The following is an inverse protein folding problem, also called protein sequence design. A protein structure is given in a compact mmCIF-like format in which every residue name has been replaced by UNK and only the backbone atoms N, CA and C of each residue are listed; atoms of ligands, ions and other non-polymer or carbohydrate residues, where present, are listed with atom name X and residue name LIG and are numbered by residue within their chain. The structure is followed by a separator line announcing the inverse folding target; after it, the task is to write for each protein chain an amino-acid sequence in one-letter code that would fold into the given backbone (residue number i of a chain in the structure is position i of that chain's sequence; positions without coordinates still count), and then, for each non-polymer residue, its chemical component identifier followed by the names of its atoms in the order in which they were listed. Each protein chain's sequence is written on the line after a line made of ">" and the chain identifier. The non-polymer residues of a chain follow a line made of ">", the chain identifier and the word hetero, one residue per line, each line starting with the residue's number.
data_IF_598930619801
#
_entry.id   IF_598930619801
#
_cell.length_a   1.000
_cell.length_b   1.000
_cell.length_c   1.000
_cell.angle_alpha   90.00
_cell.angle_beta   90.00
_cell.angle_gamma   90.00
#
_symmetry.space_group_name_H-M   'P 1'
#
loop_
_entity.id
_entity.type
_entity.pdbx_description
1 polymer ?
#
# COMPACT_ATOMS: atom_id res chain seq x y z
N UNK A 1 3.86 -0.95 -7.04
CA UNK A 1 5.53 -1.38 -7.18
C UNK A 1 6.12 -0.25 -6.69
N UNK A 2 6.75 -0.59 -5.45
CA UNK A 2 7.91 0.80 -4.74
C UNK A 2 8.95 0.55 -5.93
N UNK A 3 9.45 2.14 -6.15
CA UNK A 3 11.00 1.44 -6.98
C UNK A 3 12.20 0.79 -7.20
N UNK A 4 12.27 0.26 -5.84
CA UNK A 4 13.32 -0.52 -5.30
C UNK A 4 12.70 -2.38 -6.00
N UNK A 5 11.59 -2.20 -5.66
CA UNK A 5 10.81 -3.67 -6.24
C UNK A 5 10.67 -4.23 -7.93
N UNK A 6 11.09 -2.86 -8.38
CA UNK A 6 11.11 -2.95 -9.77
C UNK A 6 12.42 -3.28 -10.36
N UNK A 7 12.93 -3.31 -9.78
CA UNK A 7 14.99 -3.49 -10.18
C UNK A 7 14.90 -4.91 -10.02
N UNK A 8 14.50 -5.70 -9.45
CA UNK A 8 14.95 -7.00 -9.32
C UNK A 8 14.03 -7.90 -10.69
N UNK A 9 12.98 -7.08 -11.40
CA UNK A 9 12.38 -7.54 -12.27
C UNK A 9 12.93 -7.12 -13.44
N UNK A 10 13.64 -5.80 -13.38
CA UNK A 10 14.17 -5.33 -14.68
C UNK A 10 15.81 -6.44 -14.99
N UNK A 11 16.45 -6.74 -13.82
CA UNK A 11 17.15 -7.76 -13.95
C UNK A 11 16.90 -9.16 -14.71
N UNK A 12 15.82 -9.28 -14.05
CA UNK A 12 15.07 -10.64 -14.34
C UNK A 12 14.60 -10.93 -16.13
N UNK A 13 14.65 -9.48 -16.68
CA UNK A 13 14.17 -9.21 -17.76
C UNK A 13 15.40 -9.16 -18.59
N UNK A 14 16.41 -8.32 -18.41
CA UNK A 14 18.14 -8.76 -18.75
C UNK A 14 18.59 -10.30 -18.85
N UNK A 15 18.92 -10.73 -17.42
CA UNK A 15 19.20 -11.85 -17.90
C UNK A 15 18.61 -12.88 -18.53
N UNK A 16 16.93 -13.34 -18.39
CA UNK A 16 16.26 -13.48 -19.61
C UNK A 16 16.56 -13.71 -20.53
N UNK A 17 17.17 -12.40 -21.23
CA UNK A 17 17.11 -11.99 -22.73
C UNK A 17 18.62 -12.56 -22.95
N UNK A 18 20.01 -12.50 -22.21
CA UNK A 18 21.04 -13.05 -22.50
C UNK A 18 21.05 -14.46 -22.41
N UNK A 19 20.30 -15.42 -21.57
CA UNK A 19 20.55 -16.58 -21.44
C UNK A 19 19.39 -17.19 -22.89
N UNK A 20 18.34 -16.56 -23.54
CA UNK A 20 17.76 -16.74 -24.89
C UNK A 20 18.72 -16.44 -26.00
N UNK A 21 19.29 -15.48 -26.15
CA UNK A 21 20.11 -15.15 -27.26
C UNK A 21 21.24 -16.11 -27.05
N UNK A 22 21.79 -16.64 -26.25
CA UNK A 22 23.12 -17.16 -25.87
C UNK A 22 22.54 -18.56 -26.33
N UNK A 23 21.45 -19.31 -26.36
CA UNK A 23 20.46 -20.40 -26.92
C UNK A 23 19.46 -20.44 -27.78
N UNK A 24 19.22 -19.61 -28.82
CA UNK A 24 18.07 -19.54 -29.99
C UNK A 24 17.83 -20.81 -29.95
N UNK A 25 18.39 -21.99 -30.42
CA UNK A 25 17.36 -23.09 -30.11
C UNK A 25 16.33 -23.32 -29.16
N UNK A 26 16.70 -22.62 -27.74
CA UNK A 26 15.50 -23.00 -26.97
C UNK A 26 14.22 -23.41 -27.64
N UNK A 27 13.50 -24.38 -26.70
CA UNK A 27 11.82 -24.55 -27.05
C UNK A 27 11.04 -23.76 -26.34
N UNK A 28 9.85 -23.69 -26.71
CA UNK A 28 9.27 -22.61 -25.51
C UNK A 28 9.13 -23.36 -23.92
N UNK A 29 9.13 -24.17 -24.12
CA UNK A 29 9.07 -24.90 -22.34
C UNK A 29 10.48 -24.77 -21.64
N UNK A 30 11.41 -24.67 -22.44
CA UNK A 30 12.69 -24.57 -21.87
C UNK A 30 13.00 -22.59 -21.64
N UNK A 31 12.07 -21.89 -22.26
CA UNK A 31 12.61 -20.47 -22.65
C UNK A 31 11.58 -20.25 -20.62
N UNK A 32 10.43 -20.78 -20.56
CA UNK A 32 9.46 -20.45 -19.04
C UNK A 32 9.81 -21.25 -18.24
N UNK A 33 10.87 -22.65 -18.36
CA UNK A 33 11.78 -22.85 -17.00
C UNK A 33 13.07 -21.61 -16.89
N UNK A 34 13.68 -21.26 -17.64
CA UNK A 34 14.36 -20.41 -17.15
C UNK A 34 13.97 -19.12 -16.26
N UNK A 35 12.86 -18.64 -17.38
CA UNK A 35 11.97 -17.31 -16.79
C UNK A 35 11.55 -18.19 -15.69
N UNK A 36 10.91 -18.93 -14.82
CA UNK A 36 10.75 -19.25 -13.57
C UNK A 36 12.15 -19.46 -12.66
N UNK A 37 13.08 -19.88 -12.85
CA UNK A 37 14.11 -20.05 -12.28
C UNK A 37 14.80 -18.71 -11.78
N UNK A 38 14.49 -17.67 -12.68
CA UNK A 38 15.20 -16.56 -13.00
C UNK A 38 13.94 -15.64 -11.89
N UNK A 39 12.39 -15.62 -11.74
CA UNK A 39 11.35 -15.44 -11.11
C UNK A 39 12.23 -16.07 -9.80
N UNK A 40 12.24 -16.63 -9.26
CA UNK A 40 12.65 -17.38 -7.96
C UNK A 40 13.90 -16.94 -7.28
N UNK A 41 14.63 -16.53 -8.41
CA UNK A 41 16.10 -16.30 -7.88
C UNK A 41 15.68 -14.42 -7.52
N UNK A 42 15.30 -13.62 -8.32
CA UNK A 42 15.30 -12.11 -8.42
C UNK A 42 13.84 -11.64 -7.47
N UNK A 43 12.74 -12.61 -7.64
CA UNK A 43 11.62 -12.47 -6.87
C UNK A 43 10.85 -13.59 -6.28
N UNK A 44 11.52 -13.74 -5.53
CA UNK A 44 10.94 -14.81 -4.63
C UNK A 44 9.45 -14.70 -3.93
N UNK A 45 9.11 -13.44 -3.41
CA UNK A 45 7.79 -13.14 -3.00
C UNK A 45 7.16 -13.60 -3.97
N UNK A 46 7.15 -13.24 -5.27
CA UNK A 46 5.84 -13.43 -6.65
C UNK A 46 4.96 -14.56 -6.21
N UNK A 47 3.77 -14.02 -6.02
CA UNK A 47 2.81 -15.60 -6.06
C UNK A 47 1.32 -15.42 -7.44
N UNK A 48 1.08 -16.21 -8.23
CA UNK A 48 0.42 -16.36 -9.43
C UNK A 48 -1.36 -16.91 -8.94
N UNK A 49 -1.48 -17.09 -7.42
CA UNK A 49 -2.48 -17.37 -7.14
C UNK A 49 -3.12 -18.73 -7.79
N UNK A 50 -2.36 -19.96 -8.34
CA UNK A 50 -2.68 -21.39 -8.83
C UNK A 50 -2.96 -21.12 -10.33
N UNK A 51 -2.18 -19.74 -10.49
CA UNK A 51 -2.46 -19.59 -12.44
C UNK A 51 -1.43 -20.48 -13.30
N UNK A 52 -1.43 -21.60 -13.79
CA UNK A 52 -0.35 -22.73 -13.98
C UNK A 52 0.21 -21.74 -15.05
N UNK A 53 0.31 -21.47 -16.36
CA UNK A 53 0.85 -20.90 -16.82
C UNK A 53 1.98 -19.51 -16.73
N UNK A 54 1.37 -19.31 -15.42
CA UNK A 54 2.63 -18.06 -14.86
C UNK A 54 3.27 -18.96 -14.20
N UNK A 55 3.18 -19.86 -12.96
CA UNK A 55 3.61 -20.26 -12.08
C UNK A 55 4.80 -21.54 -13.55
N UNK A 56 4.33 -21.52 -14.49
CA UNK A 56 5.59 -22.47 -15.45
C UNK A 56 6.44 -21.50 -15.80
N UNK A 57 6.29 -19.93 -15.53
CA UNK A 57 7.20 -18.95 -16.11
C UNK A 57 6.57 -18.52 -17.24
N UNK A 58 5.60 -18.41 -17.39
CA UNK A 58 4.62 -17.96 -18.81
C UNK A 58 4.94 -16.04 -18.66
N UNK A 59 5.33 -15.46 -17.92
CA UNK A 59 4.80 -14.26 -16.91
C UNK A 59 5.80 -13.18 -17.89
N UNK A 60 6.85 -13.78 -18.70
CA UNK A 60 7.52 -12.68 -19.73
C UNK A 60 6.81 -12.09 -20.88
N UNK A 61 6.44 -13.31 -21.23
CA UNK A 61 5.54 -13.02 -22.54
C UNK A 61 4.19 -11.68 -22.70
N UNK A 62 4.10 -11.23 -21.90
CA UNK A 62 3.50 -9.87 -21.70
C UNK A 62 4.68 -8.53 -21.88
N UNK A 63 5.97 -8.96 -21.80
CA UNK A 63 7.11 -8.01 -21.81
C UNK A 63 7.25 -7.28 -22.88
N UNK A 64 6.58 -6.45 -23.75
CA UNK A 64 6.84 -6.30 -25.16
C UNK A 64 8.14 -5.45 -25.33
N UNK A 65 8.76 -5.51 -24.36
CA UNK A 65 10.48 -4.72 -24.71
C UNK A 65 11.18 -5.99 -24.71
N UNK A 66 10.66 -7.17 -24.41
CA UNK A 66 11.76 -8.47 -24.85
C UNK A 66 11.37 -8.53 -26.31
N UNK A 67 10.47 -8.00 -27.01
CA UNK A 67 10.04 -8.60 -28.70
C UNK A 67 10.61 -7.51 -29.98
N UNK A 68 10.67 -5.98 -29.17
CA UNK A 68 10.52 -5.20 -29.93
C UNK A 68 11.93 -4.15 -29.95
N UNK A 69 12.39 -4.25 -28.48
CA UNK A 69 13.90 -3.68 -27.90
C UNK A 69 14.55 -4.41 -26.63
N UNK A 70 14.80 -5.73 -27.75
CA UNK A 70 16.04 -6.74 -26.69
C UNK A 70 16.91 -5.45 -25.98
N UNK A 71 17.25 -6.02 -25.05
CA UNK A 71 18.28 -5.28 -24.31
C UNK A 71 18.35 -4.18 -23.38
N UNK A 72 17.18 -3.19 -23.94
CA UNK A 72 16.69 -2.03 -23.98
C UNK A 72 16.20 -1.71 -22.17
N UNK A 73 15.24 -3.53 -21.74
CA UNK A 73 14.76 -2.82 -20.37
C UNK A 73 15.68 -2.45 -19.27
N UNK A 74 16.90 -2.62 -19.14
CA UNK A 74 18.10 -3.09 -18.04
C UNK A 74 18.16 -1.00 -17.99
N UNK A 75 18.12 -0.46 -18.96
CA UNK A 75 18.26 1.01 -18.48
C UNK A 75 17.47 1.64 -17.83
N UNK A 76 15.98 1.19 -17.56
CA UNK A 76 15.28 1.65 -16.47
C UNK A 76 16.14 1.16 -15.06
N UNK A 77 16.90 0.19 -15.02
CA UNK A 77 17.39 0.07 -13.63
C UNK A 77 18.67 0.91 -13.23
N UNK A 78 19.42 1.14 -14.52
CA UNK A 78 20.19 1.96 -14.45
C UNK A 78 20.16 3.36 -14.07
N UNK A 79 18.93 4.08 -14.93
CA UNK A 79 18.58 5.40 -14.55
C UNK A 79 17.97 5.08 -12.90
N UNK A 80 17.49 4.28 -12.41
CA UNK A 80 16.63 4.12 -10.64
C UNK A 80 17.93 4.25 -10.03
N UNK A 81 18.95 3.62 -10.28
CA UNK A 81 19.82 3.80 -9.56
C UNK A 81 20.36 5.26 -9.38
N UNK A 82 20.89 5.55 -10.60
CA UNK A 82 21.08 7.12 -10.91
C UNK A 82 19.95 7.73 -9.53
N UNK A 83 18.93 8.02 -9.98
CA UNK A 83 17.72 8.14 -9.79
C UNK A 83 17.82 8.26 -7.95
N UNK A 84 18.14 7.25 -7.68
CA UNK A 84 18.46 6.81 -6.12
C UNK A 84 19.82 8.31 -5.37
N UNK A 85 20.93 7.82 -6.11
CA UNK A 85 21.78 8.61 -5.64
C UNK A 85 21.43 9.90 -5.57
N UNK A 86 20.81 10.73 -6.56
CA UNK A 86 20.21 11.92 -6.64
C UNK A 86 19.14 11.94 -5.16
N UNK A 87 18.58 11.40 -5.03
CA UNK A 87 17.32 11.26 -3.67
C UNK A 87 18.36 11.39 -2.26
N UNK A 88 19.39 10.72 -2.25
CA UNK A 88 20.50 10.52 -0.98
C UNK A 88 21.30 11.85 -1.31
N UNK A 89 21.67 12.43 -1.58
CA UNK A 89 22.35 13.54 -1.94
C UNK A 89 21.32 14.52 -2.00
N UNK A 90 20.21 14.81 -2.37
CA UNK A 90 19.14 15.77 -2.10
C UNK A 90 18.71 16.25 -0.63
N UNK A 91 18.71 15.19 0.15
CA UNK A 91 18.55 14.81 1.48
C UNK A 91 20.34 15.59 2.54
N UNK A 92 21.24 15.21 2.15
CA UNK A 92 22.29 15.68 2.66
C UNK A 92 23.18 16.98 1.93
N UNK A 93 23.27 17.40 0.83
CA UNK A 93 23.38 18.57 0.20
C UNK A 93 22.39 19.28 -1.20
N UNK A 94 21.39 19.45 -0.19
CA UNK A 94 20.05 20.00 -1.78
C UNK A 94 20.52 20.71 -2.72
N UNK A 95 21.32 21.93 -2.23
CA UNK A 95 21.81 22.99 -3.50
C UNK A 95 22.88 22.51 -4.09
N UNK A 96 23.45 21.18 -3.88
CA UNK A 96 24.74 20.97 -5.09
C UNK A 96 23.98 19.92 -5.72
N UNK A 97 23.23 18.94 -4.94
CA UNK A 97 22.56 17.88 -5.96
C UNK A 97 21.30 18.30 -7.21
N UNK A 98 20.82 19.43 -6.66
CA UNK A 98 20.43 20.23 -7.77
C UNK A 98 21.18 20.66 -8.83
N UNK A 99 21.83 21.45 -8.47
CA UNK A 99 23.01 21.92 -9.28
C UNK A 99 23.63 20.82 -10.25
N UNK A 100 24.00 19.39 -9.64
CA UNK A 100 24.67 18.35 -10.61
C UNK A 100 23.22 17.98 -11.24
N UNK A 101 22.09 17.94 -10.81
CA UNK A 101 21.22 17.21 -11.44
C UNK A 101 20.53 18.31 -12.93
N UNK A 102 20.57 19.84 -12.46
CA UNK A 102 20.27 20.70 -13.41
C UNK A 102 21.55 20.67 -14.52
N UNK A 103 22.66 20.08 -14.54
CA UNK A 103 23.88 20.27 -15.32
C UNK A 103 23.48 18.90 -15.93
N UNK A 104 23.20 17.97 -15.93
CA UNK A 104 22.68 16.97 -16.44
C UNK A 104 21.50 16.80 -16.75
N UNK A 105 20.69 17.83 -16.82
CA UNK A 105 19.63 18.30 -17.65
C UNK A 105 20.27 18.93 -18.63
N UNK A 106 20.59 19.49 -19.02
CA UNK A 106 21.41 20.61 -19.87
C UNK A 106 22.24 19.67 -20.90
N UNK A 107 23.59 19.09 -20.40
CA UNK A 107 24.07 18.00 -21.19
C UNK A 107 22.70 17.08 -22.43
N UNK A 108 21.48 16.88 -21.74
CA UNK A 108 21.07 16.20 -22.44
C UNK A 108 21.70 14.39 -22.73
N UNK A 109 21.75 14.28 -24.14
CA UNK A 109 21.91 13.49 -24.91
C UNK A 109 23.00 13.72 -25.52
N UNK A 110 24.10 15.06 -25.09
CA UNK A 110 25.00 15.38 -25.87
C UNK A 110 26.08 14.11 -25.42
N UNK A 111 26.19 13.14 -24.66
CA UNK A 111 27.50 12.77 -24.13
C UNK A 111 27.08 11.17 -23.88
N UNK A 112 27.46 10.37 -24.03
CA UNK A 112 27.86 8.75 -23.47
C UNK A 112 27.47 8.82 -22.33
N UNK A 113 26.76 7.32 -21.66
CA UNK A 113 26.43 7.52 -20.14
C UNK A 113 27.58 7.41 -19.19
N UNK A 114 28.52 7.21 -19.33
CA UNK A 114 30.17 7.40 -18.13
C UNK A 114 30.13 8.36 -18.40
N UNK A 115 30.09 9.43 -19.25
CA UNK A 115 30.32 11.07 -19.25
C UNK A 115 29.51 11.48 -18.44
N UNK A 116 28.10 10.64 -19.18
CA UNK A 116 27.22 12.08 -18.12
C UNK A 116 27.00 11.63 -16.73
N UNK A 117 27.59 10.46 -15.79
CA UNK A 117 27.85 10.12 -14.61
C UNK A 117 29.03 10.96 -13.80
N UNK A 118 30.12 11.22 -14.59
CA UNK A 118 30.75 12.24 -14.28
C UNK A 118 30.42 13.57 -14.10
N UNK A 119 29.91 14.25 -15.03
CA UNK A 119 29.12 15.21 -15.17
C UNK A 119 28.21 15.53 -13.58
N UNK A 120 27.70 14.64 -13.33
CA UNK A 120 26.53 14.69 -12.32
C UNK A 120 27.43 14.08 -11.04
N UNK A 121 28.33 13.94 -11.64
CA UNK A 121 28.78 13.50 -9.97
C UNK A 121 28.32 11.81 -9.31
N UNK A 122 28.20 11.13 -10.02
CA UNK A 122 27.26 9.92 -10.20
C UNK A 122 28.57 8.85 -9.95
N UNK A 123 28.14 8.12 -9.21
CA UNK A 123 28.93 6.87 -9.02
C UNK A 123 28.43 5.72 -10.43
N UNK A 124 29.31 4.77 -11.05
CA UNK A 124 28.97 4.22 -11.50
C UNK A 124 28.64 2.74 -11.29
N UNK A 125 27.12 2.42 -11.50
CA UNK A 125 26.84 1.14 -11.05
C UNK A 125 27.45 -0.06 -11.48
N UNK A 126 28.42 -0.31 -12.27
CA UNK A 126 28.74 -1.07 -13.10
C UNK A 126 30.72 -1.65 -11.95
N UNK A 127 30.57 -0.15 -10.82
CA UNK A 127 32.12 -0.70 -10.36
C UNK A 127 31.07 -1.68 -8.80
N UNK A 128 31.88 -2.59 -8.50
CA UNK A 128 31.36 -3.55 -7.33
C UNK A 128 31.29 -2.62 -6.37
N UNK A 129 30.47 -2.93 -5.26
CA UNK A 129 30.39 -2.33 -4.06
C UNK A 129 29.22 -0.94 -4.35
N UNK A 130 29.00 -0.16 -5.46
CA UNK A 130 28.08 0.77 -6.06
C UNK A 130 26.96 0.82 -5.53
N UNK A 131 26.36 -0.48 -5.84
CA UNK A 131 24.83 -1.21 -5.95
C UNK A 131 24.61 -0.93 -4.54
N UNK A 132 25.37 -2.07 -3.50
CA UNK A 132 24.98 -2.23 -2.60
C UNK A 132 25.41 -0.60 -1.16
N UNK A 133 26.01 -0.08 -1.92
CA UNK A 133 26.39 1.11 -1.20
C UNK A 133 25.00 2.08 -1.46
N UNK A 134 24.63 2.17 -2.94
CA UNK A 134 23.41 3.24 -2.99
C UNK A 134 22.13 2.82 -2.40
N UNK A 135 21.89 1.09 -2.05
CA UNK A 135 21.47 0.35 -1.31
C UNK A 135 21.17 0.80 0.11
N UNK A 136 22.30 0.83 0.69
CA UNK A 136 22.29 0.75 2.24
C UNK A 136 22.00 2.13 2.58
N UNK A 137 22.27 3.67 1.47
CA UNK A 137 21.98 4.59 1.83
C UNK A 137 20.32 4.95 2.18
N UNK A 138 19.80 4.30 1.28
CA UNK A 138 18.22 4.27 0.99
C UNK A 138 17.33 3.77 2.43
N UNK A 139 18.42 3.16 3.51
CA UNK A 139 18.01 2.06 4.26
C UNK A 139 17.21 2.69 5.37
N UNK A 140 17.58 4.28 5.37
CA UNK A 140 17.42 5.07 6.33
C UNK A 140 15.73 5.42 6.29
N UNK A 141 15.56 5.95 4.78
CA UNK A 141 14.41 5.99 4.21
C UNK A 141 12.95 5.17 3.96
N UNK A 142 13.51 4.25 4.18
CA UNK A 142 12.85 2.78 3.91
C UNK A 142 11.78 2.87 4.96
N UNK A 143 10.68 3.25 4.73
CA UNK A 143 9.51 2.63 5.84
C UNK A 143 9.60 0.84 6.37
N UNK A 144 10.00 0.72 7.64
CA UNK A 144 10.17 -0.64 7.74
C UNK A 144 8.41 -1.39 7.71
N UNK A 145 8.37 -2.27 7.40
CA UNK A 145 6.71 -2.95 7.06
C UNK A 145 6.39 -3.34 8.38
N UNK A 146 5.66 -2.84 9.42
CA UNK A 146 4.98 -3.19 10.70
C UNK A 146 4.86 -4.50 10.63
N UNK A 147 5.15 -5.27 11.42
CA UNK A 147 4.02 -6.41 11.81
C UNK A 147 2.89 -6.76 12.57
N UNK A 148 2.18 -6.74 12.27
CA UNK A 148 0.62 -6.35 12.98
C UNK A 148 -0.35 -7.46 12.89
N UNK A 149 -1.21 -8.10 13.96
CA UNK A 149 -2.64 -8.72 13.93
C UNK A 149 -3.80 -7.90 14.00
N UNK A 150 -4.64 -8.44 13.71
CA UNK A 150 -6.06 -7.73 13.73
C UNK A 150 -6.63 -9.16 14.32
N UNK A 151 -7.37 -8.33 15.62
CA UNK A 151 -8.12 -8.59 16.98
C UNK A 151 -9.25 -7.74 17.19
N UNK A 152 -10.13 -8.31 18.10
CA UNK A 152 -11.23 -7.64 18.65
C UNK A 152 -10.76 -6.86 19.63
N UNK A 153 -11.29 -5.67 19.49
CA UNK A 153 -10.56 -4.65 21.10
C UNK A 153 -10.97 -5.41 22.06
N UNK A 154 -9.93 -5.04 23.41
CA UNK A 154 -10.29 -5.43 24.61
C UNK A 154 -10.02 -3.89 25.44
N UNK A 155 -10.88 -4.02 26.36
CA UNK A 155 -10.73 -2.81 27.50
C UNK A 155 -9.65 -2.21 27.62
N UNK A 156 -8.25 -3.08 28.25
CA UNK A 156 -7.25 -1.83 27.82
C UNK A 156 -6.82 -1.37 26.65
N UNK A 157 -7.16 -1.29 25.58
CA UNK A 157 -7.00 -1.20 24.44
C UNK A 157 -8.00 0.33 24.31
N UNK A 158 -8.79 0.86 24.96
CA UNK A 158 -9.65 1.84 24.20
C UNK A 158 -8.74 3.25 24.67
N UNK A 159 -8.12 3.30 25.95
CA UNK A 159 -7.07 4.79 26.30
C UNK A 159 -5.87 4.77 24.99
N UNK A 160 -5.73 3.38 24.32
CA UNK A 160 -4.53 3.93 22.98
C UNK A 160 -5.84 4.42 21.63
N UNK A 161 -6.60 3.56 21.60
CA UNK A 161 -7.39 3.59 20.60
C UNK A 161 -7.85 5.43 20.25
N UNK A 162 -8.41 5.87 21.73
CA UNK A 162 -8.80 7.72 21.96
C UNK A 162 -7.38 8.03 20.95
N UNK A 163 -6.42 7.83 22.11
CA UNK A 163 -4.97 8.68 20.74
C UNK A 163 -5.08 8.44 19.53
N UNK A 164 -5.59 7.72 19.23
CA UNK A 164 -4.91 7.11 17.60
C UNK A 164 -5.80 8.41 16.66
N UNK A 165 -7.11 7.82 17.80
CA UNK A 165 -8.11 9.08 17.19
C UNK A 165 -8.14 10.77 17.20
N UNK A 166 -7.31 11.05 18.20
CA UNK A 166 -7.14 12.12 18.07
C UNK A 166 -5.97 12.75 17.68
N UNK A 167 -5.49 11.67 16.80
CA UNK A 167 -4.10 12.09 15.85
C UNK A 167 -4.47 12.08 14.59
N UNK A 168 -5.98 11.58 14.16
CA UNK A 168 -6.45 11.51 12.52
C UNK A 168 -7.22 12.35 12.55
N UNK A 169 -7.96 12.66 13.56
CA UNK A 169 -9.11 13.64 13.92
C UNK A 169 -8.77 14.98 14.55
N UNK A 170 -9.71 16.11 13.27
CA UNK A 170 -10.07 17.42 14.14
C UNK A 170 -10.35 17.11 15.97
N UNK A 171 -10.68 17.98 16.68
CA UNK A 171 -11.55 17.69 17.81
C UNK A 171 -12.83 17.89 17.92
N UNK A 172 -12.87 18.63 17.10
CA UNK A 172 -14.42 18.37 16.64
C UNK A 172 -15.04 17.38 15.71
N UNK A 173 -14.36 16.21 15.67
CA UNK A 173 -14.68 15.36 14.92
C UNK A 173 -14.40 14.32 15.14
N UNK A 174 -13.30 13.96 16.31
CA UNK A 174 -12.48 12.83 17.15
C UNK A 174 -13.40 12.45 18.18
N UNK A 175 -13.91 10.81 18.39
CA UNK A 175 -14.44 10.45 19.53
C UNK A 175 -13.71 10.13 20.66
N UNK A 176 -13.93 10.81 21.93
CA UNK A 176 -13.70 10.71 23.02
C UNK A 176 -13.34 9.28 23.50
N UNK A 177 -12.84 9.19 25.02
CA UNK A 177 -12.29 7.57 25.93
C UNK A 177 -14.20 7.22 25.93
N UNK A 178 -15.03 8.39 26.52
CA UNK A 178 -16.24 7.59 26.91
C UNK A 178 -17.14 7.31 25.80
N UNK A 179 -17.33 7.59 24.53
CA UNK A 179 -17.59 7.39 22.90
C UNK A 179 -17.16 6.04 23.16
N UNK A 180 -16.07 5.48 23.07
CA UNK A 180 -15.04 4.11 22.88
C UNK A 180 -15.65 3.42 23.68
N UNK A 181 -15.73 3.52 25.23
CA UNK A 181 -15.80 2.68 25.75
C UNK A 181 -17.51 2.37 26.05
N UNK A 182 -18.03 3.29 25.71
CA UNK A 182 -19.57 2.84 25.28
C UNK A 182 -20.18 2.20 24.02
N UNK A 183 -19.50 2.30 22.99
CA UNK A 183 -19.60 1.23 21.77
C UNK A 183 -18.41 -0.21 22.18
N UNK A 184 -17.70 0.28 23.16
CA UNK A 184 -17.03 -1.31 23.12
C UNK A 184 -17.82 -2.64 24.09
N UNK A 185 -18.87 -1.62 25.26
CA UNK A 185 -19.88 -2.83 25.95
C UNK A 185 -20.90 -2.82 24.95
N UNK A 186 -21.44 -1.93 23.90
CA UNK A 186 -22.56 -2.29 23.08
C UNK A 186 -22.30 -2.87 21.74
N UNK A 187 -21.25 -2.11 21.30
CA UNK A 187 -21.08 -2.61 19.64
C UNK A 187 -19.68 -3.83 19.32
N UNK A 188 -19.11 -3.95 20.99
CA UNK A 188 -17.84 -5.44 21.02
C UNK A 188 -17.42 -6.15 19.71
N UNK A 189 -18.54 -6.93 18.73
CA UNK A 189 -18.33 -7.69 17.44
C UNK A 189 -18.18 -6.63 16.48
N UNK A 190 -18.13 -5.35 16.46
CA UNK A 190 -17.86 -4.36 15.23
C UNK A 190 -16.81 -3.70 15.45
N UNK A 191 -16.05 -4.12 16.53
CA UNK A 191 -14.97 -3.02 17.04
C UNK A 191 -13.50 -3.44 16.48
N UNK A 192 -12.67 -3.64 15.94
CA UNK A 192 -11.23 -4.40 15.93
C UNK A 192 -10.17 -3.30 15.42
N UNK A 193 -9.16 -3.98 15.92
CA UNK A 193 -7.55 -3.06 16.40
C UNK A 193 -6.60 -3.46 15.39
N UNK A 194 -5.30 -3.43 15.25
CA UNK A 194 -4.34 -3.95 14.67
C UNK A 194 -3.22 -3.27 15.46
N UNK A 195 -3.13 -4.72 16.24
CA UNK A 195 -1.96 -4.46 17.12
C UNK A 195 -0.28 -5.31 16.79
N UNK A 196 0.19 -4.01 16.96
CA UNK A 196 1.98 -4.67 16.21
C UNK A 196 2.62 -5.47 16.83
N UNK A 197 3.22 -6.35 16.68
CA UNK A 197 4.39 -7.33 17.84
C UNK A 197 4.70 -6.20 18.95
N UNK A 198 4.75 -5.01 18.96
CA UNK A 198 5.56 -4.41 20.14
C UNK A 198 4.08 -4.01 21.00
N UNK A 199 2.99 -4.54 20.92
CA UNK A 199 2.15 -4.50 21.65
C UNK A 199 1.41 -2.77 21.87
N UNK A 200 1.87 -2.11 20.09
CA UNK A 200 1.30 -0.64 19.88
C UNK A 200 -0.41 -0.58 18.85
N UNK A 201 -1.32 0.29 19.33
CA UNK A 201 -2.30 0.18 18.41
C UNK A 201 -2.06 1.06 16.84
N UNK A 202 -1.43 0.09 15.76
CA UNK A 202 -1.28 0.41 14.81
C UNK A 202 -2.41 1.70 14.03
N UNK A 203 -3.52 0.94 14.38
CA UNK A 203 -5.18 1.38 13.88
C UNK A 203 -6.47 0.31 14.43
N UNK A 204 -7.28 1.08 14.20
CA UNK A 204 -8.47 0.58 14.31
C UNK A 204 -10.20 0.85 13.41
N UNK A 205 -10.57 0.12 13.75
CA UNK A 205 -12.36 0.13 12.75
C UNK A 205 -13.43 -0.19 13.96
N UNK A 206 -14.34 0.68 14.17
CA UNK A 206 -15.19 0.64 14.78
C UNK A 206 -16.37 1.00 14.15
N UNK A 207 -17.09 0.45 14.55
CA UNK A 207 -18.99 0.69 14.29
C UNK A 207 -20.36 0.22 14.74
N UNK A 208 -21.71 0.05 14.57
CA UNK A 208 -22.20 -0.69 15.09
C UNK A 208 -23.11 -1.52 13.93
N UNK A 209 -24.44 -2.41 14.42
CA UNK A 209 -25.20 -2.73 13.25
C UNK A 209 -26.56 -2.12 13.40
N UNK A 210 -27.45 -1.80 12.52
CA UNK A 210 -28.62 -1.26 11.97
C UNK A 210 -29.22 -1.80 11.15
N UNK A 211 -31.05 -1.82 11.25
CA UNK A 211 -31.64 -2.37 10.20
C UNK A 211 -31.42 -1.33 9.21
N UNK A 212 -31.75 -0.44 9.03
CA UNK A 212 -31.74 0.24 7.56
C UNK A 212 -29.98 0.50 7.66
N UNK A 213 -30.15 0.72 6.10
CA UNK A 213 -28.65 1.24 5.21
C UNK A 213 -28.36 3.06 5.65
N UNK A 214 -29.13 3.50 6.01
CA UNK A 214 -29.12 4.92 6.30
C UNK A 214 -27.94 5.63 7.79
N UNK A 215 -27.15 6.09 7.51
CA UNK A 215 -25.95 6.11 9.06
C UNK A 215 -26.56 7.52 9.24
N UNK A 216 -27.24 7.73 10.34
CA UNK A 216 -27.63 9.04 11.06
C UNK A 216 -26.72 9.02 11.99
N UNK A 217 -26.53 10.43 12.36
CA UNK A 217 -25.37 11.25 12.55
C UNK A 217 -25.44 10.81 14.50
N UNK A 218 -27.22 10.49 15.07
CA UNK A 218 -27.85 9.71 16.09
C UNK A 218 -26.80 8.65 16.56
N UNK A 219 -26.80 8.07 15.39
CA UNK A 219 -25.77 6.76 15.57
C UNK A 219 -24.42 6.62 15.98
N UNK A 220 -23.67 7.85 15.83
CA UNK A 220 -22.36 8.17 16.84
C UNK A 220 -22.13 8.58 17.93
N UNK A 221 -23.55 8.93 18.70
CA UNK A 221 -24.05 9.64 19.84
C UNK A 221 -24.46 8.73 20.60
N UNK A 222 -25.18 8.27 20.21
CA UNK A 222 -26.11 6.80 21.02
C UNK A 222 -26.19 5.35 20.45
N UNK A 223 -25.52 4.94 21.22
CA UNK A 223 -25.04 3.28 21.47
C UNK A 223 -26.44 2.48 21.35
N UNK A 224 -27.38 2.63 21.99
CA UNK A 224 -28.47 2.41 22.41
C UNK A 224 -29.51 2.44 20.56
N UNK A 225 -28.99 2.49 20.00
CA UNK A 225 -29.39 2.40 18.75
C UNK A 225 -29.02 1.09 18.00
N UNK A 226 -27.89 0.90 18.45
CA UNK A 226 -26.82 -0.79 17.82
C UNK A 226 -28.33 -1.82 18.40
N UNK A 227 -28.36 -2.54 16.68
CA UNK A 227 -29.18 -4.05 17.03
C UNK A 227 -28.46 -4.69 16.46
N UNK A 228 -27.41 -5.80 17.53
CA UNK A 228 -26.62 -6.74 16.68
C UNK A 228 -27.16 -7.93 15.56
N UNK A 229 -28.34 -7.43 15.60
CA UNK A 229 -29.32 -8.52 14.60
C UNK A 229 -29.47 -8.04 13.19
N UNK A 230 -29.64 -6.31 13.07
CA UNK A 230 -29.77 -5.36 12.09
C UNK A 230 -29.07 -6.30 10.74
N UNK A 231 -29.32 -5.47 10.00
CA UNK A 231 -29.07 -6.13 8.39
C UNK A 231 -27.73 -5.63 8.19
N UNK A 232 -27.60 -4.28 8.24
CA UNK A 232 -26.14 -3.51 7.83
C UNK A 232 -25.14 -3.43 9.02
N UNK A 233 -23.99 -3.84 8.06
CA UNK A 233 -22.69 -3.04 9.42
C UNK A 233 -22.53 -1.56 9.12
N UNK A 234 -22.93 -1.00 10.48
CA UNK A 234 -22.46 0.75 10.09
C UNK A 234 -20.76 0.97 10.60
N UNK A 235 -20.31 1.51 9.64
CA UNK A 235 -18.77 1.86 10.22
C UNK A 235 -18.68 3.48 10.73
N UNK A 236 -18.18 3.61 12.33
CA UNK A 236 -17.93 5.09 12.30
C UNK A 236 -16.73 5.70 12.06
N UNK A 237 -15.59 4.77 12.24
CA UNK A 237 -14.08 5.38 11.99
C UNK A 237 -13.32 4.02 11.82
N UNK A 238 -12.59 4.95 10.75
CA UNK A 238 -11.34 3.64 10.12
C UNK A 238 -10.00 4.44 10.09
N UNK A 239 -9.17 4.32 11.53
CA UNK A 239 -7.78 5.28 11.70
C UNK A 239 -6.17 4.18 11.76
N UNK A 240 -5.57 4.72 11.20
CA UNK A 240 -4.60 4.45 11.29
C UNK A 240 -3.78 5.41 11.85
N UNK A 241 -2.96 5.11 12.93
CA UNK A 241 -1.84 6.02 13.43
C UNK A 241 -0.67 6.78 12.58
N UNK A 242 -0.76 7.78 12.30
CA UNK A 242 0.21 8.29 11.44
C UNK A 242 1.62 8.04 11.38
N UNK A 243 2.04 7.36 12.24
CA UNK A 243 3.42 6.94 12.61
C UNK A 243 3.40 5.27 11.51
N UNK A 244 2.05 4.60 11.00
CA UNK A 244 1.90 3.26 10.03
C UNK A 244 1.15 3.83 8.85
N UNK A 245 0.72 4.95 8.96
CA UNK A 245 0.47 4.96 7.51
C UNK A 245 0.99 4.45 6.74
N UNK A 246 0.20 4.35 4.91
CA UNK A 246 0.57 3.77 3.55
C UNK A 246 1.50 2.46 3.91
N UNK A 247 1.24 1.74 4.99
CA UNK A 247 1.44 0.14 4.67
C UNK A 247 0.35 -0.91 4.46
N UNK A 248 -0.55 -0.49 4.40
CA UNK A 248 -1.81 -1.39 3.95
C UNK A 248 -2.76 -1.55 5.33
N UNK A 249 -2.49 -1.19 6.32
CA UNK A 249 -3.29 -1.57 7.82
C UNK A 249 -4.86 -1.28 7.28
N UNK A 250 -4.98 -0.01 6.85
CA UNK A 250 -6.30 0.49 6.99
C UNK A 250 -7.32 -0.43 5.63
N UNK A 251 -6.70 -0.88 4.70
CA UNK A 251 -7.46 -1.79 4.05
C UNK A 251 -7.52 -3.17 4.55
N UNK A 252 -6.70 -3.51 5.89
CA UNK A 252 -6.50 -4.68 6.11
C UNK A 252 -7.50 -4.62 6.97
N UNK A 253 -7.86 -3.66 7.95
CA UNK A 253 -8.98 -3.43 9.10
C UNK A 253 -10.55 -3.53 8.29
N UNK A 254 -10.83 -2.97 6.62
CA UNK A 254 -11.67 -2.93 6.45
C UNK A 254 -11.98 -4.23 6.39
N UNK A 255 -11.46 -4.90 5.09
CA UNK A 255 -11.41 -6.25 4.93
C UNK A 255 -11.63 -7.52 5.80
N UNK A 256 -11.00 -6.82 7.00
CA UNK A 256 -11.22 -7.65 8.37
C UNK A 256 -12.77 -7.57 8.74
N UNK A 257 -13.21 -6.37 8.69
CA UNK A 257 -14.41 -6.09 8.81
C UNK A 257 -15.85 -6.76 8.09
N UNK A 258 -15.61 -6.19 6.92
CA UNK A 258 -16.56 -6.39 5.53
C UNK A 258 -16.45 -8.30 5.91
N UNK A 259 -15.38 -9.08 6.12
CA UNK A 259 -15.47 -10.39 6.40
C UNK A 259 -16.33 -10.58 7.63
N UNK A 260 -15.58 -10.37 8.61
CA UNK A 260 -16.58 -10.31 10.17
C UNK A 260 -18.47 -9.80 9.79
N UNK A 261 -18.74 -8.99 9.41
CA UNK A 261 -19.88 -8.72 8.69
C UNK A 261 -20.57 -10.04 7.95
N UNK A 262 -20.15 -9.98 6.83
CA UNK A 262 -19.80 -11.94 5.78
C UNK A 262 -20.40 -12.61 6.45
N UNK A 263 -19.32 -13.15 7.62
CA UNK A 263 -19.78 -13.91 8.88
C UNK A 263 -20.73 -14.21 9.58
N UNK A 264 -21.55 -13.12 9.94
CA UNK A 264 -22.86 -12.67 10.85
C UNK A 264 -23.99 -12.54 9.71
N UNK A 265 -23.65 -12.96 8.19
CA UNK A 265 -24.84 -12.82 7.21
C UNK A 265 -25.61 -11.33 7.07
N UNK A 266 -24.42 -9.96 7.62
CA UNK A 266 -24.86 -8.69 7.22
C UNK A 266 -25.81 -8.72 5.70
N UNK A 267 -26.23 -7.81 4.88
CA UNK A 267 -26.80 -7.25 3.79
C UNK A 267 -25.79 -6.26 3.48
N UNK A 268 -25.12 -5.93 3.55
CA UNK A 268 -23.64 -4.81 3.37
C UNK A 268 -23.29 -4.31 4.83
N UNK A 269 -22.13 -3.74 4.46
CA UNK A 269 -21.30 -2.76 5.04
C UNK A 269 -21.33 -1.42 4.55
N UNK A 270 -21.93 0.02 5.17
CA UNK A 270 -21.98 1.24 5.41
C UNK A 270 -21.24 2.05 5.79
N UNK A 271 -20.92 2.94 5.03
CA UNK A 271 -20.24 3.92 5.90
C UNK A 271 -20.46 5.55 5.08
N UNK A 272 -19.60 6.56 5.80
CA UNK A 272 -19.35 7.67 5.18
C UNK A 272 -18.05 8.33 4.88
N UNK A 273 -17.59 9.02 3.98
CA UNK A 273 -16.22 9.28 4.09
C UNK A 273 -16.13 10.87 3.07
N UNK A 274 -15.23 11.17 3.24
CA UNK A 274 -14.35 12.65 2.41
C UNK A 274 -14.22 12.08 0.89
N UNK A 275 -14.29 13.23 -0.31
CA UNK A 275 -14.44 13.20 -1.52
C UNK A 275 -13.01 12.24 -1.50
N UNK A 276 -11.70 13.01 -1.18
CA UNK A 276 -10.42 12.13 -1.33
C UNK A 276 -10.14 10.67 -0.61
N UNK A 277 -11.41 9.98 0.01
CA UNK A 277 -11.14 8.99 0.69
C UNK A 277 -11.97 7.94 -0.06
N UNK A 278 -12.85 8.09 -1.28
CA UNK A 278 -13.85 7.39 -2.25
C UNK A 278 -12.62 6.65 -3.03
N UNK A 279 -11.75 6.65 -3.70
CA UNK A 279 -10.86 5.72 -4.42
C UNK A 279 -10.11 5.15 -3.62
N UNK A 280 -10.26 5.33 -2.26
CA UNK A 280 -9.70 4.26 -1.24
C UNK A 280 -10.78 2.89 -0.97
N UNK A 281 -11.76 3.35 -1.00
CA UNK A 281 -13.13 2.43 -0.37
C UNK A 281 -13.24 2.08 -1.55
N UNK A 282 -13.23 2.36 -3.23
CA UNK A 282 -13.69 1.67 -4.32
C UNK A 282 -12.67 0.31 -4.24
N UNK A 283 -11.28 0.44 -4.06
CA UNK A 283 -10.14 -0.41 -4.48
C UNK A 283 -10.52 -1.40 -3.21
N UNK A 284 -11.77 -1.53 -2.39
CA UNK A 284 -11.62 -2.35 -1.13
C UNK A 284 -13.13 -3.15 -2.08
N UNK A 285 -13.85 -2.62 -3.04
CA UNK A 285 -15.50 -3.25 -3.72
C UNK A 285 -16.22 -2.08 -3.28
N UNK A 286 -16.57 -1.38 -2.11
CA UNK A 286 -17.45 -0.57 -2.05
C UNK A 286 -17.77 0.43 -3.10
N UNK A 287 -18.76 0.56 -3.39
CA UNK A 287 -19.77 1.10 -4.11
C UNK A 287 -20.27 2.70 -3.79
N UNK A 288 -19.90 3.68 -4.79
CA UNK A 288 -20.39 4.73 -4.24
C UNK A 288 -22.32 4.61 -4.44
N UNK A 289 -22.72 5.60 -3.65
CA UNK A 289 -24.03 5.37 -3.35
C UNK A 289 -24.80 6.80 -3.60
N UNK A 290 -24.61 8.00 -2.97
CA UNK A 290 -24.88 9.23 -2.66
C UNK A 290 -24.05 10.38 -1.86
N UNK A 291 -24.61 11.53 -2.19
CA UNK A 291 -23.80 12.52 -0.93
C UNK A 291 -25.12 12.10 0.18
N UNK A 292 -24.10 12.33 1.28
CA UNK A 292 -25.07 12.03 2.71
C UNK A 292 -25.19 13.58 3.21
N UNK A 293 -26.73 13.02 3.75
CA UNK A 293 -26.58 14.58 4.78
C UNK A 293 -26.47 14.89 5.79
N UNK A 294 -25.69 14.10 6.14
CA UNK A 294 -24.77 14.01 7.30
C UNK A 294 -24.02 16.05 7.45
N UNK A 295 -23.79 16.34 8.89
CA UNK A 295 -22.87 17.47 8.57
C UNK A 295 -22.17 17.40 9.74
N UNK A 296 -21.80 16.04 10.41
CA UNK A 296 -20.98 16.23 11.56
C UNK A 296 -19.27 16.57 11.18
N UNK A 297 -18.86 17.56 11.88
CA UNK A 297 -17.82 18.08 11.88
C UNK A 297 -17.61 19.21 10.59
N UNK A 298 -18.94 19.58 10.69
CA UNK A 298 -19.33 20.77 9.52
C UNK A 298 -18.29 20.53 7.94
N UNK A 299 -18.54 18.86 7.68
CA UNK A 299 -17.63 18.09 6.41
C UNK A 299 -19.02 17.93 5.52
N UNK A 300 -18.06 17.53 4.08
CA UNK A 300 -19.25 16.85 3.14
C UNK A 300 -19.09 15.23 3.42
N UNK A 301 -19.75 14.80 3.44
CA UNK A 301 -19.94 13.43 3.51
C UNK A 301 -20.38 12.48 2.45
N UNK A 302 -19.75 11.22 2.10
CA UNK A 302 -20.04 11.03 0.89
C UNK A 302 -20.38 9.31 1.77
N UNK A 303 -21.97 8.44 0.90
CA UNK A 303 -22.41 7.03 1.27
C UNK A 303 -21.54 6.58 0.36
N UNK A 304 -20.84 5.45 1.29
CA UNK A 304 -20.30 4.28 0.35
C UNK A 304 -21.18 2.97 0.79
N UNK A 305 -21.40 1.97 -0.35
CA UNK A 305 -21.75 0.61 0.26
C UNK A 305 -20.90 -0.74 -0.40
N UNK A 306 -20.79 -1.66 0.81
CA UNK A 306 -20.61 -2.93 0.00
C UNK A 306 -21.28 -3.72 0.63
N UNK A 307 -22.02 -4.40 -0.69
CA UNK A 307 -22.79 -5.33 -0.50
C UNK A 307 -22.37 -7.00 -0.71
N UNK A 308 -23.24 -7.59 -0.18
CA UNK A 308 -22.60 -9.40 -0.10
C UNK A 308 -23.67 -9.70 -1.21
#
# INVERSE_FOLDING_TARGET
>A
MSALEVIPYMVCVDEFQHKVFENIGMTAKERRAIWHQLELTYMPWRNYDGHKFLEEGGFWMQKQHIFVNPFYYIDYALAQICAFQFFERSKKEPEKAWGDYYRLCQAGGSKGYFALLELAGLKNPFVDGTVEEVVAGLKPYLKRKVKYTIRPVKDEDLKKVAEVEALCFPAAEAAGYEDFMERYKTCKNSFFVAETEDGEIAGFCNGCCADTDYLADALYHDATLHNPDGDYQMIFGLDVNPKFQKQGIGEALMRHMVKSAGERDKKAVVLTCKDHMIPFYKRIGYEYIELSDSTHGGAKWHKMMYRF
#
